data_IF_993130957699
#
_entry.id   IF_993130957699
#
_cell.length_a   1.000
_cell.length_b   1.000
_cell.length_c   1.000
_cell.angle_alpha   90.00
_cell.angle_beta   90.00
_cell.angle_gamma   90.00
#
_symmetry.space_group_name_H-M   'P 1'
#
loop_
_entity.id
_entity.type
_entity.pdbx_description
1 polymer ?
#
# COMPACT_ATOMS: atom_id res chain seq x y z
N UNK A 1 -1.27 -24.09 8.52
CA UNK A 1 -1.57 -23.93 7.25
C UNK A 1 -2.24 -22.56 6.29
N UNK A 2 -1.42 -21.33 5.92
CA UNK A 2 -1.69 -20.08 5.24
C UNK A 2 -2.38 -20.30 4.27
N UNK A 3 -3.93 -19.81 3.63
CA UNK A 3 -4.67 -20.04 2.83
C UNK A 3 -3.89 -19.40 1.60
N UNK A 4 -4.25 -19.76 0.22
CA UNK A 4 -3.36 -19.09 -0.61
C UNK A 4 -4.91 -17.74 -0.71
N UNK A 5 -4.42 -16.59 -1.15
CA UNK A 5 -5.39 -15.21 -1.02
C UNK A 5 -5.20 -15.01 -2.49
N UNK A 6 -6.72 -14.20 -2.65
CA UNK A 6 -6.69 -13.23 -4.03
C UNK A 6 -7.73 -11.91 -3.86
N UNK A 7 -7.93 -11.14 -4.51
CA UNK A 7 -8.76 -10.31 -3.91
C UNK A 7 -10.59 -10.79 -3.92
N UNK A 8 -11.05 -9.49 -3.51
CA UNK A 8 -12.80 -9.52 -3.88
C UNK A 8 -12.96 -10.33 -4.95
N UNK A 9 -14.24 -11.46 -4.55
CA UNK A 9 -14.99 -11.62 -5.69
C UNK A 9 -15.73 -10.04 -6.25
N UNK A 10 -15.55 -9.18 -5.68
CA UNK A 10 -16.52 -8.33 -6.07
C UNK A 10 -15.84 -7.63 -7.61
N UNK A 11 -14.29 -7.45 -7.32
CA UNK A 11 -13.35 -7.04 -8.99
C UNK A 11 -13.87 -8.07 -9.78
N UNK A 12 -13.99 -9.71 -9.31
CA UNK A 12 -14.44 -10.84 -10.47
C UNK A 12 -15.27 -10.28 -11.34
N UNK A 13 -16.62 -10.13 -10.65
CA UNK A 13 -18.03 -9.50 -10.94
C UNK A 13 -18.20 -8.78 -11.60
N UNK A 14 -17.50 -7.19 -11.15
CA UNK A 14 -17.63 -6.05 -11.81
C UNK A 14 -16.05 -5.85 -12.98
N UNK A 15 -15.77 -6.55 -13.49
CA UNK A 15 -14.68 -7.41 -15.07
C UNK A 15 -13.48 -6.21 -14.53
N UNK A 16 -13.22 -6.20 -13.09
CA UNK A 16 -12.07 -5.10 -12.79
C UNK A 16 -10.47 -5.92 -13.02
N UNK A 17 -10.38 -7.30 -13.19
CA UNK A 17 -9.55 -8.23 -13.12
C UNK A 17 -9.48 -9.23 -14.06
N UNK A 18 -8.39 -9.65 -14.65
CA UNK A 18 -8.26 -10.38 -16.15
C UNK A 18 -9.29 -12.19 -15.32
N UNK A 19 -9.70 -12.83 -16.57
CA UNK A 19 -10.13 -13.66 -16.60
C UNK A 19 -8.62 -15.16 -15.86
N UNK A 20 -9.56 -15.59 -14.53
CA UNK A 20 -8.31 -16.19 -14.16
C UNK A 20 -6.97 -15.78 -13.34
N UNK A 21 -6.97 -14.17 -13.39
CA UNK A 21 -5.99 -13.65 -11.93
C UNK A 21 -6.18 -13.52 -10.73
N UNK A 22 -5.72 -13.83 -9.85
CA UNK A 22 -6.03 -13.19 -8.77
C UNK A 22 -5.36 -11.66 -8.24
N UNK A 23 -5.64 -10.60 -8.42
CA UNK A 23 -5.08 -9.34 -8.19
C UNK A 23 -5.47 -8.25 -9.61
N UNK A 24 -6.14 -7.09 -9.19
CA UNK A 24 -6.67 -6.25 -10.58
C UNK A 24 -5.16 -5.28 -10.69
N UNK A 25 -4.60 -5.20 -11.66
CA UNK A 25 -3.71 -4.43 -13.28
C UNK A 25 -4.71 -3.02 -12.30
N UNK A 26 -3.59 -1.75 -11.72
CA UNK A 26 -3.85 -0.94 -11.88
C UNK A 26 -2.63 0.32 -12.68
N UNK A 27 -3.18 1.39 -12.48
CA UNK A 27 -2.03 2.21 -13.01
C UNK A 27 -0.92 2.47 -11.38
N UNK A 28 0.47 2.26 -11.58
CA UNK A 28 1.39 2.83 -10.46
C UNK A 28 1.10 4.22 -10.23
N UNK A 29 0.60 4.80 -11.19
CA UNK A 29 1.03 6.54 -11.18
C UNK A 29 0.06 7.32 -9.44
N UNK A 30 -1.25 6.43 -9.56
CA UNK A 30 -2.32 6.73 -9.01
C UNK A 30 -3.47 5.64 -8.59
N UNK A 31 -3.11 4.48 -8.72
CA UNK A 31 -3.71 3.12 -8.47
C UNK A 31 -5.40 3.14 -9.00
N UNK A 32 -5.01 3.77 -10.07
CA UNK A 32 -6.78 3.77 -11.38
C UNK A 32 -6.84 2.09 -11.91
N UNK A 33 -7.64 1.80 -11.71
CA UNK A 33 -8.38 0.52 -13.09
C UNK A 33 -7.46 0.71 -14.09
N UNK A 34 -6.69 -0.63 -15.16
CA UNK A 34 -6.89 -0.35 -16.13
C UNK A 34 -7.85 -0.53 -16.73
N UNK A 35 -8.83 -1.09 -16.22
CA UNK A 35 -10.66 -1.37 -16.95
C UNK A 35 -11.36 -0.67 -16.83
N UNK A 36 -11.53 0.27 -15.99
CA UNK A 36 -12.57 1.03 -15.92
C UNK A 36 -11.97 2.42 -15.47
N UNK A 37 -12.61 3.69 -16.21
CA UNK A 37 -12.54 5.22 -15.84
C UNK A 37 -13.02 4.79 -14.53
N UNK A 38 -12.39 6.08 -13.67
CA UNK A 38 -12.94 6.77 -12.04
C UNK A 38 -13.03 4.99 -11.75
N UNK A 39 -12.70 4.37 -11.09
CA UNK A 39 -12.06 3.53 -10.68
C UNK A 39 -11.06 2.93 -10.14
N UNK A 40 -10.41 3.07 -8.71
CA UNK A 40 -9.10 3.05 -7.89
C UNK A 40 -9.58 1.67 -7.41
N UNK A 41 -8.53 1.14 -7.35
CA UNK A 41 -8.18 -0.10 -6.82
C UNK A 41 -6.67 -0.50 -5.55
N UNK A 42 -7.03 -0.35 -4.52
CA UNK A 42 -5.59 0.03 -3.51
C UNK A 42 -5.51 -1.37 -2.42
N UNK A 43 -4.26 -1.56 -2.23
CA UNK A 43 -3.73 -2.28 -0.83
C UNK A 43 -3.55 -3.64 -1.30
N UNK A 44 -4.13 -4.94 -0.65
CA UNK A 44 -3.50 -6.19 -1.28
C UNK A 44 -4.80 -6.88 -2.43
N UNK A 45 -5.56 -6.21 -3.09
CA UNK A 45 -6.31 -6.15 -4.41
C UNK A 45 -5.61 -6.22 -5.34
N UNK A 46 -4.17 -5.03 -5.45
CA UNK A 46 -3.57 -4.78 -6.54
C UNK A 46 -2.34 -5.63 -6.95
N UNK A 47 -2.23 -6.38 -8.49
CA UNK A 47 -1.66 -7.00 -8.72
C UNK A 47 -0.11 -6.33 -8.11
N UNK A 48 0.70 -7.04 -7.73
CA UNK A 48 2.08 -6.50 -7.62
C UNK A 48 3.24 -6.53 -8.98
N UNK A 49 2.62 -7.50 -10.08
CA UNK A 49 3.57 -6.85 -11.55
C UNK A 49 3.45 -5.08 -11.78
N UNK A 50 1.77 -4.95 -11.78
CA UNK A 50 1.39 -3.79 -12.38
C UNK A 50 2.18 -2.67 -11.41
N UNK A 51 1.99 -2.87 -10.15
CA UNK A 51 2.44 -1.50 -9.03
C UNK A 51 3.80 -1.95 -9.27
N UNK A 52 4.44 -2.77 -8.68
CA UNK A 52 5.85 -2.90 -8.41
C UNK A 52 5.91 -3.81 -7.25
N UNK A 53 7.32 -3.83 -6.80
CA UNK A 53 7.96 -4.33 -6.11
C UNK A 53 7.23 -3.57 -4.16
N UNK A 54 6.10 -3.38 -4.02
CA UNK A 54 6.12 -3.06 -2.75
C UNK A 54 5.44 -4.51 -1.67
N UNK A 55 5.21 -4.46 -0.19
CA UNK A 55 4.65 -5.07 0.37
C UNK A 55 3.64 -5.38 -0.15
N UNK A 56 2.90 -6.16 0.63
CA UNK A 56 0.95 -6.35 0.94
C UNK A 56 1.14 -6.28 2.20
N UNK A 57 0.56 -4.94 2.71
CA UNK A 57 0.78 -4.31 3.89
C UNK A 57 -0.36 -3.52 4.33
N UNK A 58 -0.90 -3.29 5.83
CA UNK A 58 -2.08 -2.35 6.33
C UNK A 58 -1.37 -0.92 5.81
N UNK A 59 0.14 -0.85 6.15
CA UNK A 59 0.53 0.60 5.64
C UNK A 59 0.85 1.40 3.87
N UNK A 60 1.64 0.15 3.38
CA UNK A 60 1.25 0.38 2.11
C UNK A 60 -0.29 0.49 1.52
N UNK A 61 -1.75 -0.19 1.78
CA UNK A 61 -2.37 0.12 1.48
C UNK A 61 -3.29 1.66 2.00
N UNK A 62 -2.72 1.85 3.30
CA UNK A 62 -3.35 3.30 3.43
C UNK A 62 -2.79 4.56 2.94
N UNK A 63 -1.09 4.41 2.75
CA UNK A 63 -0.37 5.16 1.76
C UNK A 63 -0.81 5.26 0.02
N UNK A 64 -1.64 4.00 -0.35
CA UNK A 64 -1.70 3.68 -1.75
C UNK A 64 -3.24 4.37 -1.60
N UNK A 65 -4.08 4.60 -0.50
CA UNK A 65 -5.34 5.24 0.00
C UNK A 65 -5.06 6.86 -0.59
N UNK A 66 -4.14 7.20 0.24
CA UNK A 66 -4.00 8.74 0.39
C UNK A 66 -3.21 9.26 -1.05
N UNK A 67 -2.39 8.65 -1.98
CA UNK A 67 -2.03 8.61 -3.14
C UNK A 67 -3.35 8.99 -4.39
N UNK A 68 -4.31 8.09 -4.09
CA UNK A 68 -5.36 7.63 -5.04
C UNK A 68 -6.16 8.82 -4.87
N UNK A 69 -6.44 8.65 -3.19
CA UNK A 69 -7.90 9.91 -2.89
C UNK A 69 -7.08 11.74 -3.68
N UNK A 70 -5.91 12.06 -3.30
CA UNK A 70 -5.21 13.62 -4.00
C UNK A 70 -5.12 13.16 -5.46
N UNK A 71 -4.87 11.92 -6.11
CA UNK A 71 -5.20 11.89 -7.51
C UNK A 71 -6.24 12.20 -8.16
N UNK A 72 -7.38 11.71 -7.52
CA UNK A 72 -8.70 11.87 -7.52
C UNK A 72 -8.92 13.99 -7.09
N UNK A 73 -9.16 13.99 -6.29
CA UNK A 73 -8.84 15.48 -5.64
C UNK A 73 -8.11 16.69 -6.72
N UNK A 74 -6.53 16.17 -7.08
CA UNK A 74 -6.20 16.75 -8.39
C UNK A 74 -6.70 16.70 -9.63
N UNK A 75 -7.36 15.38 -9.79
CA UNK A 75 -8.15 15.21 -11.23
C UNK A 75 -9.49 16.18 -11.34
N UNK A 76 -10.43 16.56 -10.25
CA UNK A 76 -11.65 17.37 -10.11
C UNK A 76 -11.18 18.67 -10.01
N UNK A 77 -9.92 19.33 -9.68
CA UNK A 77 -9.51 20.21 -10.25
C UNK A 77 -9.22 21.05 -11.56
N UNK A 78 -8.64 19.76 -12.45
CA UNK A 78 -7.94 19.79 -13.63
C UNK A 78 -6.00 20.23 -13.28
N UNK A 79 -5.73 19.76 -12.23
CA UNK A 79 -4.73 19.90 -12.34
C UNK A 79 -3.97 18.61 -12.21
N UNK A 80 -2.37 18.26 -12.55
CA UNK A 80 -1.71 17.47 -12.32
C UNK A 80 -1.09 16.86 -10.99
N UNK A 81 -1.55 15.77 -10.77
CA UNK A 81 -0.72 14.88 -9.05
C UNK A 81 0.66 14.78 -9.21
N UNK A 82 0.98 15.01 -8.15
CA UNK A 82 2.56 14.71 -7.75
C UNK A 82 2.69 13.02 -8.00
N UNK A 83 3.72 13.29 -8.63
CA UNK A 83 4.61 11.44 -8.36
C UNK A 83 4.40 10.86 -6.98
N UNK A 84 3.85 9.82 -6.71
CA UNK A 84 3.81 9.19 -5.72
C UNK A 84 5.26 8.68 -5.16
N UNK A 85 5.04 8.88 -3.83
CA UNK A 85 6.18 8.77 -2.40
C UNK A 85 5.37 7.21 -1.47
N UNK A 86 5.95 6.78 -0.91
CA UNK A 86 5.24 5.93 0.07
C UNK A 86 5.85 5.50 0.86
N UNK A 87 5.75 5.48 2.26
CA UNK A 87 6.02 4.47 3.30
C UNK A 87 5.81 3.13 3.62
N UNK A 88 6.61 2.08 4.18
CA UNK A 88 5.95 1.26 4.94
C UNK A 88 6.66 1.14 5.91
N UNK A 89 6.30 0.89 7.07
CA UNK A 89 6.72 0.22 8.38
C UNK A 89 5.67 -0.78 8.69
N UNK A 90 7.32 -2.18 9.13
CA UNK A 90 6.33 -3.16 10.00
C UNK A 90 7.08 -3.76 11.12
N UNK A 91 6.12 -3.72 11.90
CA UNK A 91 6.26 -3.81 13.05
C UNK A 91 5.61 -5.02 13.72
N UNK A 92 6.74 -6.19 14.45
CA UNK A 92 6.71 -6.93 15.11
C UNK A 92 7.20 -7.26 16.60
N UNK A 93 5.88 -7.54 17.51
CA UNK A 93 6.00 -7.75 18.66
C UNK A 93 6.77 -8.92 18.96
N UNK A 94 7.94 -9.00 20.03
CA UNK A 94 9.03 -10.01 20.34
C UNK A 94 8.57 -10.32 21.86
N UNK A 95 7.73 -9.28 22.11
CA UNK A 95 7.18 -9.43 23.57
C UNK A 95 6.15 -8.67 23.83
N UNK A 96 5.27 -8.33 25.03
CA UNK A 96 4.14 -7.74 25.48
C UNK A 96 4.56 -6.50 25.35
N UNK A 97 5.84 -6.11 25.71
CA UNK A 97 5.73 -4.52 25.75
C UNK A 97 7.75 -3.96 25.10
N UNK A 98 7.79 -5.48 23.96
CA UNK A 98 9.33 -4.75 23.27
C UNK A 98 8.85 -5.52 22.03
N UNK A 99 8.94 -4.74 20.88
CA UNK A 99 8.83 -4.65 18.87
C UNK A 99 10.19 -4.43 18.58
N UNK A 100 10.33 -5.06 17.40
CA UNK A 100 11.15 -4.46 16.46
C UNK A 100 10.31 -4.17 14.97
N UNK A 101 11.30 -3.36 14.27
CA UNK A 101 10.69 -2.93 13.33
C UNK A 101 11.61 -2.86 12.10
N UNK A 102 10.73 -2.70 10.65
CA UNK A 102 11.78 -2.81 9.46
C UNK A 102 10.39 -1.45 8.58
N UNK A 103 11.47 -0.59 8.16
CA UNK A 103 10.90 0.56 7.16
C UNK A 103 11.66 0.30 5.81
N UNK A 104 10.77 0.93 5.01
CA UNK A 104 11.29 1.09 3.84
C UNK A 104 10.70 2.10 3.43
N UNK A 105 11.43 2.85 2.31
CA UNK A 105 10.19 4.16 1.43
C UNK A 105 10.41 3.38 -0.19
N UNK A 106 9.59 3.99 -0.56
CA UNK A 106 9.25 3.80 -2.07
C UNK A 106 8.82 4.76 -2.93
N UNK A 107 9.24 5.27 -4.38
CA UNK A 107 8.62 6.12 -4.92
C UNK A 107 8.48 5.61 -6.44
N UNK A 108 7.82 6.25 -7.36
CA UNK A 108 7.10 5.64 -8.86
C UNK A 108 8.55 6.28 -9.55
N UNK A 109 8.91 4.96 -10.22
CA UNK A 109 10.24 5.43 -11.27
C UNK A 109 9.44 5.64 -12.87
N UNK A 110 9.52 6.88 -13.16
CA UNK A 110 8.95 6.81 -15.07
C UNK A 110 9.63 5.70 -14.93
N UNK A 111 10.92 5.31 -15.46
CA UNK A 111 11.40 4.76 -16.40
C UNK A 111 10.82 3.33 -16.60
N UNK A 112 10.62 2.56 -15.10
CA UNK A 112 10.27 1.45 -15.03
C UNK A 112 8.50 1.34 -15.08
N UNK A 113 8.25 2.10 -14.80
CA UNK A 113 6.19 2.58 -14.63
C UNK A 113 5.84 1.23 -14.05
N UNK A 114 6.98 1.74 -12.29
CA UNK A 114 6.36 1.05 -11.14
C UNK A 114 6.79 2.06 -10.06
N UNK A 115 6.25 1.41 -9.17
CA UNK A 115 6.86 1.91 -7.71
C UNK A 115 8.11 0.60 -7.77
N UNK A 116 9.33 1.51 -6.88
CA UNK A 116 10.04 1.28 -6.99
C UNK A 116 10.95 1.41 -5.17
N UNK A 117 11.97 0.78 -4.48
CA UNK A 117 12.21 0.87 -3.15
C UNK A 117 13.22 2.19 -3.66
N UNK A 118 13.76 3.27 -2.71
CA UNK A 118 14.59 3.99 -2.50
C UNK A 118 15.51 3.37 -2.22
N UNK A 119 17.09 3.36 -2.86
CA UNK A 119 18.11 2.88 -2.70
C UNK A 119 18.35 3.29 -1.27
N UNK A 120 19.15 2.18 -0.13
CA UNK A 120 19.68 2.86 1.07
C UNK A 120 18.67 3.34 2.60
N UNK A 121 17.03 3.40 1.77
CA UNK A 121 16.73 4.20 2.24
C UNK A 121 15.37 2.58 2.86
N UNK A 122 16.26 1.85 3.48
CA UNK A 122 15.14 0.77 4.42
C UNK A 122 16.16 0.48 5.54
N UNK A 123 15.48 0.02 6.33
CA UNK A 123 16.46 0.12 7.62
C UNK A 123 15.58 -1.09 8.42
N UNK A 124 16.59 -1.68 9.27
CA UNK A 124 15.83 -2.75 10.77
C UNK A 124 15.91 -2.02 11.82
N UNK A 125 15.65 -2.14 12.56
CA UNK A 125 15.78 -1.47 14.16
C UNK A 125 16.87 -2.36 14.58
N UNK A 126 17.32 -1.79 15.04
CA UNK A 126 19.45 -2.62 15.27
C UNK A 126 18.90 -3.91 16.63
N UNK A 127 17.72 -3.64 17.59
CA UNK A 127 17.35 -4.05 19.00
C UNK A 127 15.84 -3.67 18.91
N UNK A 128 15.34 -5.00 19.77
CA UNK A 128 13.53 -4.68 20.35
C UNK A 128 13.70 -3.99 21.62
N UNK A 129 12.68 -3.00 21.23
CA UNK A 129 12.82 -1.59 22.26
C UNK A 129 11.10 -1.41 22.66
N UNK A 130 10.85 -1.12 23.98
CA UNK A 130 9.38 -0.71 24.76
C UNK A 130 8.84 0.36 23.63
N UNK A 131 10.26 1.46 22.85
CA UNK A 131 9.35 2.22 22.30
C UNK A 131 8.63 2.05 20.75
N UNK A 132 9.40 1.01 20.49
CA UNK A 132 8.76 0.39 18.88
C UNK A 132 7.68 -0.70 19.16
N UNK A 133 7.11 -1.31 20.19
CA UNK A 133 6.22 -1.65 20.26
C UNK A 133 5.37 -0.61 20.82
N UNK A 134 5.24 0.64 21.93
CA UNK A 134 4.56 1.70 21.76
C UNK A 134 3.82 2.23 20.56
N UNK A 135 4.80 2.51 19.29
CA UNK A 135 4.52 2.97 18.62
C UNK A 135 3.99 2.15 17.73
N UNK A 136 3.75 0.43 17.58
CA UNK A 136 3.11 -0.19 16.72
C UNK A 136 1.68 -0.45 17.40
N UNK A 137 1.59 0.56 18.71
CA UNK A 137 0.19 -0.07 19.31
C UNK A 137 -0.51 1.78 18.79
N UNK A 138 0.08 2.84 18.95
CA UNK A 138 -0.34 4.37 18.74
C UNK A 138 -0.12 3.96 17.49
N UNK A 139 0.14 3.59 16.20
CA UNK A 139 -0.31 3.22 14.52
C UNK A 139 -1.34 2.36 14.40
N UNK A 140 -2.00 1.37 15.43
CA UNK A 140 -2.89 0.44 15.26
C UNK A 140 -3.79 1.46 15.79
N UNK A 141 -3.99 1.73 16.39
CA UNK A 141 -4.97 3.12 17.01
C UNK A 141 -5.40 3.74 16.25
N UNK A 142 -4.37 4.71 15.70
CA UNK A 142 -4.37 6.12 14.54
C UNK A 142 -5.49 5.06 13.38
N UNK A 143 -4.76 3.98 13.11
CA UNK A 143 -5.88 3.67 11.66
C UNK A 143 -7.36 3.23 12.27
N UNK A 144 -7.62 2.23 13.18
CA UNK A 144 -8.60 2.04 13.97
C UNK A 144 -9.54 3.27 13.81
N UNK A 145 -8.86 4.29 14.72
CA UNK A 145 -9.62 5.60 14.74
C UNK A 145 -10.05 6.15 13.41
N UNK A 146 -9.26 6.39 12.53
CA UNK A 146 -9.80 6.71 11.15
C UNK A 146 -10.48 5.75 10.29
N UNK A 147 -10.83 4.59 10.61
CA UNK A 147 -11.22 3.36 9.62
C UNK A 147 -12.53 3.73 10.33
N UNK A 148 -13.25 3.57 11.56
CA UNK A 148 -13.87 3.42 12.36
C UNK A 148 -15.14 4.59 12.94
N UNK A 149 -14.52 5.62 12.92
CA UNK A 149 -14.95 6.83 13.60
C UNK A 149 -16.26 7.17 12.22
#
# INVERSE_FOLDING_TARGET
>A
IIPQQKCSSLLETSELIEKNKKWAKVNPYNFSSIYSDNVYIIGDSTDRASVGAVPKSGYIAYSMGKVAAFSVYCSLLEKDSPSPSMINTCYSLVSKNKGISVTSIYEYSKERNKIVSVKNASGLSPNSSALIAANAWDWAQAIWSDMLS
#
